data_IF_245472298315
#
_entry.id   IF_245472298315
#
_cell.length_a   1.000
_cell.length_b   1.000
_cell.length_c   1.000
_cell.angle_alpha   90.00
_cell.angle_beta   90.00
_cell.angle_gamma   90.00
#
_symmetry.space_group_name_H-M   'P 1'
#
loop_
_entity.id
_entity.type
_entity.pdbx_description
1 polymer ?
#
# COMPACT_ATOMS: atom_id res chain seq x y z
N UNK A 1 29.11 -33.14 34.31
CA UNK A 1 29.64 -31.92 33.16
C UNK A 1 29.12 -32.60 31.96
N UNK A 2 28.35 -32.09 31.21
CA UNK A 2 28.32 -31.96 29.96
C UNK A 2 27.70 -30.76 29.47
N UNK A 3 28.25 -29.88 28.39
CA UNK A 3 27.53 -28.35 27.75
C UNK A 3 26.64 -28.51 27.29
N UNK A 4 25.72 -27.74 27.54
CA UNK A 4 24.59 -27.38 26.66
C UNK A 4 24.98 -27.03 24.84
N UNK A 5 24.10 -27.92 24.30
CA UNK A 5 24.00 -27.73 22.68
C UNK A 5 22.95 -26.57 22.60
N UNK A 6 23.58 -25.29 22.29
CA UNK A 6 22.38 -24.19 22.04
C UNK A 6 21.94 -23.84 20.64
N UNK A 7 20.45 -25.18 20.16
CA UNK A 7 20.16 -25.00 18.85
C UNK A 7 19.45 -23.69 18.84
N UNK A 8 19.89 -23.06 18.08
CA UNK A 8 20.01 -22.01 17.28
C UNK A 8 18.14 -21.47 17.28
N UNK A 9 17.43 -20.85 17.79
CA UNK A 9 16.19 -20.54 17.43
C UNK A 9 15.60 -20.33 16.40
N UNK A 10 14.77 -20.83 15.31
CA UNK A 10 14.28 -20.42 14.38
C UNK A 10 13.90 -19.05 14.22
N UNK A 11 14.14 -17.63 13.71
CA UNK A 11 13.90 -16.57 14.24
C UNK A 11 12.93 -16.68 12.77
N UNK A 12 11.71 -16.73 12.91
CA UNK A 12 10.97 -15.54 11.90
C UNK A 12 10.99 -15.19 10.71
N UNK A 13 10.28 -16.38 9.46
CA UNK A 13 10.64 -16.28 8.75
C UNK A 13 9.18 -15.24 7.99
N UNK A 14 8.37 -14.50 8.81
CA UNK A 14 7.22 -13.96 8.56
C UNK A 14 7.89 -12.46 8.28
N UNK A 15 8.72 -11.71 9.24
CA UNK A 15 9.26 -10.32 9.50
C UNK A 15 10.15 -10.15 8.08
N UNK A 16 10.77 -11.27 7.34
CA UNK A 16 11.61 -10.88 6.25
C UNK A 16 10.65 -11.24 5.19
N UNK A 17 9.67 -11.90 4.98
CA UNK A 17 8.85 -11.54 3.76
C UNK A 17 8.20 -10.44 3.48
N UNK A 18 7.30 -9.54 4.78
CA UNK A 18 6.65 -8.82 5.10
C UNK A 18 7.53 -7.97 4.85
N UNK A 19 9.02 -7.42 4.87
CA UNK A 19 9.72 -6.55 4.63
C UNK A 19 10.00 -6.17 3.26
N UNK A 20 10.24 -7.64 3.06
CA UNK A 20 10.23 -7.42 1.39
C UNK A 20 9.35 -6.86 0.68
N UNK A 21 8.02 -7.20 0.81
CA UNK A 21 7.04 -7.29 0.26
C UNK A 21 6.43 -5.41 0.32
N UNK A 22 6.85 -5.10 1.66
CA UNK A 22 6.59 -3.59 1.97
C UNK A 22 8.23 -3.00 0.96
N UNK A 23 8.99 -3.45 0.97
CA UNK A 23 10.04 -2.38 0.07
C UNK A 23 10.04 -2.87 -1.62
N UNK A 24 9.28 -3.92 -1.76
CA UNK A 24 8.76 -4.33 -3.19
C UNK A 24 7.66 -3.07 -3.65
N UNK A 25 6.91 -3.00 -2.54
CA UNK A 25 5.28 -2.22 -2.68
C UNK A 25 5.50 -0.35 -3.02
N UNK A 26 6.74 0.22 -2.10
CA UNK A 26 7.09 1.41 -2.35
C UNK A 26 8.06 1.59 -3.54
N UNK A 27 8.58 0.75 -4.29
CA UNK A 27 9.48 0.90 -5.30
C UNK A 27 8.75 0.90 -6.70
N UNK A 28 7.23 -0.37 -6.62
CA UNK A 28 6.48 -0.20 -7.10
C UNK A 28 5.30 0.73 -7.55
N UNK A 29 5.13 1.68 -6.18
CA UNK A 29 4.75 3.10 -6.26
C UNK A 29 5.16 4.25 -6.72
N UNK A 30 6.82 4.15 -6.77
CA UNK A 30 7.58 5.07 -7.40
C UNK A 30 7.26 5.32 -8.71
N UNK A 31 7.48 3.73 -9.27
CA UNK A 31 7.22 3.05 -10.41
C UNK A 31 5.66 3.87 -11.22
N UNK A 32 4.62 3.40 -10.79
CA UNK A 32 3.86 3.43 -11.01
C UNK A 32 3.12 5.09 -10.97
N UNK A 33 3.92 6.23 -10.23
CA UNK A 33 3.43 7.47 -10.56
C UNK A 33 4.66 7.90 -11.24
N UNK A 34 5.56 7.59 -11.56
CA UNK A 34 6.62 7.82 -12.55
C UNK A 34 5.83 7.36 -14.04
N UNK A 35 4.74 6.54 -14.21
CA UNK A 35 4.11 6.20 -15.49
C UNK A 35 3.21 7.10 -15.37
N UNK A 36 2.45 7.18 -14.98
CA UNK A 36 1.12 7.98 -14.81
C UNK A 36 1.30 9.45 -15.24
N UNK A 37 2.54 10.08 -14.47
CA UNK A 37 2.55 11.54 -15.02
C UNK A 37 4.36 11.18 -14.96
N UNK A 38 4.86 12.93 -15.34
CA UNK A 38 6.26 13.01 -14.89
C UNK A 38 6.36 13.70 -13.50
N UNK A 39 5.63 12.77 -12.48
CA UNK A 39 5.67 13.98 -10.69
C UNK A 39 7.42 13.41 -10.53
N UNK A 40 7.49 14.73 -10.02
CA UNK A 40 9.00 15.04 -9.23
C UNK A 40 8.47 14.47 -7.39
N UNK A 41 8.34 13.29 -7.46
CA UNK A 41 8.28 13.10 -5.71
C UNK A 41 9.01 13.61 -4.72
N UNK A 42 8.92 14.07 -4.01
CA UNK A 42 10.20 14.48 -2.92
C UNK A 42 10.47 13.17 -1.53
N UNK A 43 8.32 13.32 -0.96
CA UNK A 43 7.84 12.46 0.03
C UNK A 43 6.96 11.40 -0.61
N UNK A 44 7.18 10.27 0.06
CA UNK A 44 6.34 9.25 0.33
C UNK A 44 6.21 8.72 1.51
N UNK A 45 4.70 8.95 2.31
CA UNK A 45 4.10 8.38 3.56
C UNK A 45 3.74 7.45 3.88
N UNK A 46 4.03 5.74 3.65
CA UNK A 46 3.18 5.01 4.10
C UNK A 46 2.53 5.08 5.05
N UNK A 47 1.22 5.11 4.65
CA UNK A 47 -0.20 4.94 5.90
C UNK A 47 -0.50 3.82 6.42
N UNK A 48 -0.28 3.28 7.52
CA UNK A 48 -0.81 1.75 7.27
C UNK A 48 -1.89 1.64 8.37
N UNK A 49 -3.02 2.51 8.21
CA UNK A 49 -4.34 2.25 8.73
C UNK A 49 -5.19 1.45 8.17
N UNK A 50 -6.05 1.00 9.18
CA UNK A 50 -6.61 -0.10 8.37
C UNK A 50 -8.08 1.00 7.91
N UNK A 51 -8.93 0.76 7.08
CA UNK A 51 -10.04 1.42 6.39
C UNK A 51 -11.05 0.37 6.95
N UNK A 52 -11.60 1.21 8.33
CA UNK A 52 -13.40 0.48 8.53
C UNK A 52 -14.48 0.91 7.90
N UNK A 53 -14.37 0.10 6.49
CA UNK A 53 -15.68 -0.60 5.77
C UNK A 53 -16.31 -1.11 6.68
N UNK A 54 -17.58 -1.20 6.34
CA UNK A 54 -18.58 -2.26 7.20
C UNK A 54 -17.93 -3.59 6.65
N UNK A 55 -17.24 -3.83 6.17
CA UNK A 55 -16.55 -5.76 5.89
C UNK A 55 -15.03 -4.99 6.72
N UNK A 56 -14.07 -4.19 7.23
CA UNK A 56 -12.85 -4.31 7.31
C UNK A 56 -12.02 -4.50 6.38
N UNK A 57 -11.81 -3.99 5.62
CA UNK A 57 -10.64 -3.86 4.05
C UNK A 57 -9.52 -3.49 4.77
N UNK A 58 -8.50 -3.86 4.79
CA UNK A 58 -7.47 -2.98 5.05
C UNK A 58 -6.64 -3.17 2.94
N UNK A 59 -6.19 -1.34 3.14
CA UNK A 59 -6.21 -1.30 1.60
C UNK A 59 -4.40 -1.93 1.57
N UNK A 60 -4.52 -2.66 0.19
CA UNK A 60 -2.99 -3.51 -0.30
C UNK A 60 -1.52 -2.00 -0.13
N UNK A 61 -2.17 -1.34 -0.38
CA UNK A 61 -1.11 0.21 -0.50
C UNK A 61 -1.68 1.40 -0.27
N UNK A 62 -1.45 1.96 0.77
CA UNK A 62 -1.91 3.53 1.00
C UNK A 62 -0.82 4.24 1.64
N UNK A 63 -0.11 5.44 0.71
CA UNK A 63 0.98 6.33 1.17
C UNK A 63 0.45 7.84 0.87
N UNK A 64 0.74 8.72 1.41
CA UNK A 64 0.62 10.31 1.33
C UNK A 64 2.06 10.38 0.24
N UNK A 65 1.52 11.36 -0.95
CA UNK A 65 2.81 11.59 -1.37
C UNK A 65 3.07 13.54 -1.67
N UNK A 66 3.77 13.85 -1.74
CA UNK A 66 4.53 14.86 -1.40
C UNK A 66 5.22 15.21 -2.48
N UNK A 67 4.73 16.21 -3.99
CA UNK A 67 5.61 16.50 -5.00
C UNK A 67 6.33 17.80 -4.42
N UNK A 68 8.00 18.42 -5.26
CA UNK A 68 8.55 19.05 -5.28
C UNK A 68 7.91 20.38 -5.22
N UNK A 69 6.46 20.22 -5.99
CA UNK A 69 5.82 22.06 -6.40
C UNK A 69 4.82 21.72 -4.86
N UNK A 70 5.07 21.55 -4.24
CA UNK A 70 4.32 21.37 -2.66
C UNK A 70 2.57 20.81 -2.82
N UNK A 71 2.82 19.78 -4.04
CA UNK A 71 1.24 19.42 -3.87
C UNK A 71 1.47 18.59 -3.42
N UNK A 72 0.32 18.09 -2.51
CA UNK A 72 -0.06 16.24 -2.02
C UNK A 72 -1.18 15.76 -2.27
N UNK A 73 -1.41 14.61 -2.07
CA UNK A 73 -1.97 13.65 -2.16
C UNK A 73 -2.13 12.26 -1.73
N UNK A 74 -3.21 11.66 -1.71
CA UNK A 74 -3.03 9.79 -1.21
C UNK A 74 -3.09 9.54 -2.80
N UNK A 75 -1.92 8.03 -2.40
CA UNK A 75 -1.88 7.30 -3.50
C UNK A 75 -2.19 6.27 -2.78
N UNK A 76 -3.89 5.57 -3.42
CA UNK A 76 -4.50 3.99 -2.92
C UNK A 76 -3.91 3.29 -4.17
N UNK A 77 -3.33 2.39 -4.03
CA UNK A 77 -3.23 0.67 -4.61
C UNK A 77 -3.87 -0.15 -4.19
N UNK A 78 -4.67 -0.96 -5.12
CA UNK A 78 -4.99 -2.17 -4.86
C UNK A 78 -4.64 -3.40 -5.96
N UNK A 79 -4.33 -4.51 -5.42
CA UNK A 79 -4.13 -5.66 -6.35
C UNK A 79 -5.23 -6.60 -6.17
N UNK A 80 -5.42 -7.15 -7.86
CA UNK A 80 -6.34 -8.19 -7.83
C UNK A 80 -6.32 -9.47 -9.05
N UNK A 81 -6.05 -10.58 -8.61
CA UNK A 81 -5.72 -11.80 -9.03
C UNK A 81 -6.96 -12.19 -9.99
N UNK A 82 -8.04 -11.59 -9.61
CA UNK A 82 -9.53 -12.10 -10.84
C UNK A 82 -9.99 -10.50 -11.14
N UNK A 83 -10.86 -10.46 -11.93
CA UNK A 83 -11.74 -9.38 -11.99
C UNK A 83 -12.97 -9.45 -10.73
N UNK A 84 -13.27 -8.39 -9.90
CA UNK A 84 -14.07 -8.34 -8.87
C UNK A 84 -15.31 -7.29 -9.44
N UNK A 85 -16.71 -7.93 -9.51
CA UNK A 85 -16.95 -7.19 -10.09
C UNK A 85 -17.54 -5.79 -8.99
N UNK A 86 -17.42 -6.00 -7.96
CA UNK A 86 -17.86 -5.00 -6.51
C UNK A 86 -16.47 -4.13 -6.38
N UNK A 87 -15.51 -3.94 -7.46
CA UNK A 87 -14.06 -3.65 -6.70
C UNK A 87 -14.50 -1.53 -7.35
N UNK A 88 -15.27 -1.81 -8.31
CA UNK A 88 -15.50 -0.18 -8.66
C UNK A 88 -16.42 0.36 -6.88
N UNK A 89 -17.47 -0.35 -6.94
CA UNK A 89 -17.89 0.46 -5.57
C UNK A 89 -17.13 0.43 -4.73
N UNK A 90 -16.40 -0.44 -4.26
CA UNK A 90 -15.29 -0.37 -3.25
C UNK A 90 -14.15 0.70 -3.30
N UNK A 91 -13.41 1.17 -4.35
CA UNK A 91 -13.49 2.33 -4.48
C UNK A 91 -14.01 3.18 -4.55
N UNK A 92 -15.41 3.16 -4.57
CA UNK A 92 -16.11 4.80 -4.44
C UNK A 92 -15.96 5.03 -3.01
N UNK A 93 -16.14 3.65 -2.10
CA UNK A 93 -16.44 3.97 -0.80
C UNK A 93 -15.00 4.46 0.26
N UNK A 94 -13.64 3.63 -0.26
CA UNK A 94 -12.67 3.90 -0.12
C UNK A 94 -12.35 5.52 -0.17
N UNK A 95 -12.44 6.24 -1.61
CA UNK A 95 -12.38 7.51 -1.99
C UNK A 95 -13.26 8.19 -0.32
N UNK A 96 -14.77 7.97 -0.19
CA UNK A 96 -14.95 8.82 0.42
C UNK A 96 -14.62 8.77 2.02
N UNK A 97 -14.36 7.72 2.66
CA UNK A 97 -13.06 7.56 3.88
C UNK A 97 -11.72 8.05 3.70
N UNK A 98 -11.16 8.07 2.89
CA UNK A 98 -10.15 9.08 2.86
C UNK A 98 -10.13 10.05 2.14
N UNK A 99 -11.03 11.23 1.79
CA UNK A 99 -11.11 12.22 1.84
C UNK A 99 -11.83 12.72 2.91
N UNK A 100 -12.43 12.05 3.33
CA UNK A 100 -13.37 12.77 4.90
C UNK A 100 -12.27 12.54 5.66
N UNK A 101 -11.27 11.84 5.86
CA UNK A 101 -10.06 11.54 6.85
C UNK A 101 -9.34 12.39 6.69
N UNK A 102 -8.37 12.73 5.43
CA UNK A 102 -7.43 13.17 5.45
C UNK A 102 -7.71 14.16 4.37
N UNK A 103 -8.49 14.99 4.06
CA UNK A 103 -9.10 16.29 3.73
C UNK A 103 -7.78 16.41 2.18
N UNK A 104 -7.10 15.34 1.20
CA UNK A 104 -5.94 15.44 0.81
C UNK A 104 -7.41 14.72 -0.24
N UNK A 105 -6.67 14.77 -2.08
CA UNK A 105 -7.40 14.35 -3.18
C UNK A 105 -6.47 13.07 -3.13
N UNK A 106 -7.55 12.10 -3.52
CA UNK A 106 -6.70 10.56 -3.71
C UNK A 106 -6.92 9.87 -5.42
N UNK A 107 -5.80 9.42 -5.32
CA UNK A 107 -5.57 8.85 -6.97
C UNK A 107 -5.61 6.99 -6.44
N UNK A 108 -6.45 6.49 -6.88
CA UNK A 108 -6.91 5.07 -7.30
C UNK A 108 -6.63 4.41 -7.69
N UNK A 109 -5.32 3.57 -7.85
CA UNK A 109 -5.28 2.63 -8.81
C UNK A 109 -5.23 0.80 -8.41
N UNK A 110 -6.11 0.01 -9.73
CA UNK A 110 -6.36 -0.97 -9.39
C UNK A 110 -5.87 -2.03 -10.11
N UNK A 111 -4.63 -2.68 -9.63
CA UNK A 111 -3.84 -3.78 -10.73
C UNK A 111 -4.41 -4.84 -10.98
N UNK A 112 -4.82 -5.49 -12.14
CA UNK A 112 -5.38 -6.58 -12.28
C UNK A 112 -4.00 -7.47 -12.81
N UNK A 113 -3.78 -8.58 -12.67
CA UNK A 113 -2.59 -9.60 -12.89
C UNK A 113 -3.42 -10.45 -13.55
N UNK A 114 -3.57 -10.39 -15.24
CA UNK A 114 -4.03 -11.60 -16.21
C UNK A 114 -3.09 -12.92 -16.34
N UNK A 115 -3.46 -13.88 -15.39
CA UNK A 115 -2.72 -14.81 -16.04
C UNK A 115 -2.86 -15.91 -17.27
#
# INVERSE_FOLDING_TARGET
MLSEKHHPKVTDKGNVYDNIFKQVMEDLALIILNWFRELKVVHLHRLTEKLHTTTQHEADFLCEVTEESGNRFLLHIEFQSRDDREMLARMQEYHGILVRKHKLPVQHYVFYFVY
#
